data_IF_959141297122
#
_entry.id   IF_959141297122
#
_cell.length_a   1.000
_cell.length_b   1.000
_cell.length_c   1.000
_cell.angle_alpha   90.00
_cell.angle_beta   90.00
_cell.angle_gamma   90.00
#
_symmetry.space_group_name_H-M   'P 1'
#
loop_
_entity.id
_entity.type
_entity.pdbx_description
1 polymer ?
#
# COMPACT_ATOMS: atom_id res chain seq x y z
N UNK A 1 -30.01 -51.13 -6.82
CA UNK A 1 -29.09 -51.22 -7.92
C UNK A 1 -28.56 -49.42 -8.20
N UNK A 2 -27.27 -50.02 -6.98
CA UNK A 2 -26.62 -50.98 -6.61
C UNK A 2 -25.92 -51.50 -7.97
N UNK A 3 -24.52 -51.24 -8.39
CA UNK A 3 -23.04 -51.69 -7.68
C UNK A 3 -22.42 -50.48 -8.22
N UNK A 4 -20.68 -50.01 -7.62
CA UNK A 4 -20.11 -50.51 -7.31
C UNK A 4 -19.02 -51.06 -8.37
N UNK A 5 -18.00 -50.74 -8.32
CA UNK A 5 -16.31 -51.39 -7.62
C UNK A 5 -15.08 -51.05 -8.62
N UNK A 6 -14.35 -50.26 -8.43
CA UNK A 6 -13.32 -50.43 -7.47
C UNK A 6 -12.15 -51.23 -7.97
N UNK A 7 -11.27 -50.60 -8.73
CA UNK A 7 -9.74 -51.24 -8.64
C UNK A 7 -9.14 -50.59 -8.21
N UNK A 8 -8.14 -51.20 -6.87
CA UNK A 8 -7.18 -51.02 -6.30
C UNK A 8 -5.92 -52.58 -6.75
N UNK A 9 -5.08 -51.86 -7.11
CA UNK A 9 -3.88 -52.68 -6.42
C UNK A 9 -3.01 -54.43 -7.18
N UNK A 10 -1.94 -54.20 -7.31
CA UNK A 10 -0.85 -55.27 -7.37
C UNK A 10 -0.27 -55.44 -7.41
N UNK A 11 1.42 -54.64 -7.49
CA UNK A 11 2.36 -55.87 -6.45
C UNK A 11 2.69 -56.97 -6.52
N UNK A 12 3.86 -57.27 -7.52
CA UNK A 12 4.98 -58.57 -6.81
C UNK A 12 5.19 -59.20 -8.01
N UNK A 13 6.45 -59.77 -7.23
CA UNK A 13 7.15 -61.14 -7.79
C UNK A 13 8.10 -61.38 -9.38
N UNK A 14 9.48 -60.26 -9.28
CA UNK A 14 10.57 -61.30 -8.76
C UNK A 14 10.26 -62.80 -8.56
N UNK A 15 11.42 -63.55 -8.83
CA UNK A 15 12.00 -65.13 -9.21
C UNK A 15 11.44 -65.86 -9.98
N UNK A 16 12.10 -66.26 -11.56
CA UNK A 16 12.28 -67.00 -12.33
C UNK A 16 13.58 -67.69 -12.04
N UNK A 17 13.89 -68.85 -11.14
CA UNK A 17 14.70 -70.35 -11.34
C UNK A 17 14.34 -70.71 -12.70
N UNK A 18 15.25 -71.12 -13.13
CA UNK A 18 16.88 -71.98 -13.18
C UNK A 18 17.03 -72.46 -14.66
N UNK A 19 18.43 -72.36 -14.83
CA UNK A 19 19.00 -73.29 -15.52
C UNK A 19 20.86 -72.93 -15.86
N UNK A 20 21.67 -73.62 -15.54
CA UNK A 20 22.85 -73.92 -15.02
C UNK A 20 22.95 -74.45 -16.67
N UNK A 21 23.78 -74.22 -17.98
CA UNK A 21 24.89 -74.97 -18.64
C UNK A 21 26.70 -74.10 -18.85
N UNK A 22 27.26 -74.61 -18.07
CA UNK A 22 28.66 -74.58 -18.51
C UNK A 22 28.93 -74.21 -19.72
N UNK A 23 29.95 -73.50 -20.29
CA UNK A 23 30.17 -73.37 -21.78
C UNK A 23 31.36 -72.23 -21.74
N UNK A 24 32.75 -72.30 -21.51
CA UNK A 24 33.77 -72.17 -21.61
C UNK A 24 33.76 -71.26 -22.67
N UNK A 25 34.87 -70.41 -22.61
CA UNK A 25 36.12 -69.71 -23.33
C UNK A 25 35.83 -69.13 -24.59
N UNK A 26 36.07 -67.80 -25.09
CA UNK A 26 37.06 -66.75 -25.77
C UNK A 26 36.53 -65.81 -26.15
N UNK A 27 37.74 -65.03 -25.00
CA UNK A 27 38.41 -63.07 -25.19
C UNK A 27 37.40 -62.68 -26.33
N UNK A 28 37.69 -61.07 -26.36
CA UNK A 28 36.73 -60.44 -26.68
C UNK A 28 37.03 -59.21 -27.47
N UNK A 29 36.08 -58.84 -28.26
CA UNK A 29 35.94 -57.13 -28.41
C UNK A 29 34.50 -56.88 -28.84
N UNK A 30 34.00 -55.89 -28.05
CA UNK A 30 33.66 -54.42 -28.74
C UNK A 30 32.26 -53.68 -28.40
N UNK A 31 33.43 -52.38 -27.93
CA UNK A 31 32.28 -51.31 -28.15
C UNK A 31 31.04 -50.63 -27.39
N UNK A 32 30.97 -50.85 -26.06
CA UNK A 32 30.04 -50.28 -25.65
C UNK A 32 30.00 -49.78 -24.31
N UNK A 33 31.07 -49.61 -23.68
CA UNK A 33 30.84 -48.37 -22.81
C UNK A 33 31.74 -47.44 -22.60
N UNK A 34 31.46 -46.14 -22.50
CA UNK A 34 31.99 -44.88 -22.05
C UNK A 34 31.62 -43.97 -23.34
N UNK A 35 30.40 -43.20 -22.56
CA UNK A 35 30.21 -42.02 -22.95
C UNK A 35 28.87 -41.48 -22.42
N UNK A 36 28.51 -42.03 -21.57
CA UNK A 36 27.43 -41.48 -20.38
C UNK A 36 28.38 -40.75 -19.10
N UNK A 37 29.54 -40.99 -18.76
CA UNK A 37 30.02 -40.37 -17.88
C UNK A 37 30.30 -38.97 -17.58
N UNK A 38 31.23 -38.77 -18.77
CA UNK A 38 31.98 -37.79 -18.95
C UNK A 38 31.05 -36.61 -19.37
N UNK A 39 29.71 -36.42 -19.72
CA UNK A 39 28.64 -35.30 -19.43
C UNK A 39 28.10 -35.24 -18.55
N UNK A 40 28.17 -36.17 -17.77
CA UNK A 40 27.52 -35.53 -16.42
C UNK A 40 28.64 -35.35 -15.60
N UNK A 41 29.56 -35.69 -15.19
CA UNK A 41 31.03 -34.89 -14.44
C UNK A 41 31.40 -33.64 -14.99
N UNK A 42 31.73 -33.52 -16.52
CA UNK A 42 31.95 -32.13 -16.87
C UNK A 42 30.53 -30.95 -16.55
N UNK A 43 29.35 -31.35 -16.23
CA UNK A 43 27.99 -30.86 -16.88
C UNK A 43 28.06 -30.74 -14.34
N UNK A 44 28.52 -31.06 -14.08
CA UNK A 44 28.28 -31.14 -12.52
C UNK A 44 29.24 -30.21 -11.93
N UNK A 45 30.54 -30.27 -12.62
CA UNK A 45 31.93 -29.50 -11.86
C UNK A 45 31.59 -27.64 -13.13
N UNK A 46 31.14 -28.00 -13.88
CA UNK A 46 30.86 -26.91 -14.63
C UNK A 46 29.64 -25.71 -13.75
N UNK A 47 28.68 -26.23 -13.40
CA UNK A 47 27.65 -25.99 -12.39
C UNK A 47 28.52 -26.06 -10.87
N UNK A 48 29.23 -26.49 -10.35
CA UNK A 48 29.79 -26.33 -9.16
C UNK A 48 30.51 -24.71 -9.43
N UNK A 49 31.64 -24.84 -10.38
CA UNK A 49 32.38 -23.24 -10.54
C UNK A 49 31.33 -21.90 -10.98
N UNK A 50 29.71 -22.22 -11.58
CA UNK A 50 28.95 -21.20 -11.76
C UNK A 50 28.27 -20.49 -10.28
N UNK A 51 27.82 -21.51 -9.66
CA UNK A 51 27.37 -21.43 -8.42
C UNK A 51 28.58 -20.68 -7.52
N UNK A 52 29.95 -20.83 -7.25
CA UNK A 52 31.02 -19.90 -6.73
C UNK A 52 30.92 -18.94 -7.09
N UNK A 53 31.00 -18.95 -8.60
CA UNK A 53 31.31 -17.52 -9.21
C UNK A 53 30.37 -16.38 -8.78
N UNK A 54 28.83 -17.06 -8.79
CA UNK A 54 27.77 -16.21 -8.43
C UNK A 54 27.92 -16.26 -7.37
N UNK A 55 28.15 -16.70 -5.93
CA UNK A 55 28.31 -16.48 -4.67
C UNK A 55 29.13 -15.74 -4.09
N UNK A 56 30.43 -15.32 -4.71
CA UNK A 56 31.57 -14.46 -5.03
C UNK A 56 30.66 -13.07 -5.53
N UNK A 57 30.34 -12.97 -6.34
CA UNK A 57 29.65 -11.67 -6.96
C UNK A 57 28.56 -11.66 -6.15
N UNK A 58 27.33 -11.94 -5.58
CA UNK A 58 26.56 -11.71 -4.55
C UNK A 58 27.63 -11.63 -3.45
N UNK A 59 28.45 -11.70 -2.96
CA UNK A 59 28.73 -11.19 -1.81
C UNK A 59 29.45 -9.86 -1.94
N UNK A 60 30.21 -9.59 -3.22
CA UNK A 60 30.77 -8.32 -3.71
C UNK A 60 29.86 -7.39 -3.67
N UNK A 61 28.65 -7.94 -4.15
CA UNK A 61 27.34 -6.52 -4.54
C UNK A 61 26.78 -6.56 -2.58
N UNK A 62 26.63 -7.61 -2.12
CA UNK A 62 26.00 -7.00 -0.67
C UNK A 62 27.20 -6.68 0.12
N UNK A 63 28.34 -6.39 -0.15
CA UNK A 63 29.77 -5.60 0.79
C UNK A 63 30.37 -4.10 0.41
N UNK A 64 29.89 -4.14 -1.10
CA UNK A 64 29.72 -2.73 -1.89
C UNK A 64 28.48 -1.95 -1.77
N UNK A 65 27.43 -2.11 -1.83
CA UNK A 65 25.91 -1.93 -1.71
C UNK A 65 25.57 -1.75 0.23
N UNK A 66 25.90 -3.09 0.83
CA UNK A 66 25.84 -2.54 1.96
C UNK A 66 26.63 -1.80 2.79
N UNK A 67 28.27 -2.05 2.74
CA UNK A 67 29.16 -0.94 3.13
C UNK A 67 28.82 0.95 2.56
N UNK A 68 28.44 0.46 1.33
CA UNK A 68 28.36 2.43 0.64
C UNK A 68 27.41 2.82 2.11
N UNK A 69 26.13 1.81 1.97
CA UNK A 69 25.06 2.14 2.73
C UNK A 69 25.31 2.60 4.20
N UNK A 70 26.18 2.00 5.07
CA UNK A 70 26.90 2.16 6.43
C UNK A 70 27.68 3.43 6.40
N UNK A 71 28.77 3.71 5.22
CA UNK A 71 29.75 4.58 5.01
C UNK A 71 28.32 6.09 5.14
N UNK A 72 27.87 6.16 4.17
CA UNK A 72 26.59 7.68 3.82
C UNK A 72 25.89 7.48 5.23
N UNK A 73 25.64 6.67 6.54
CA UNK A 73 25.00 7.13 8.26
C UNK A 73 25.96 8.00 8.57
N UNK A 74 27.17 7.34 8.40
CA UNK A 74 28.48 8.07 9.54
C UNK A 74 28.52 9.27 8.71
N UNK A 75 29.24 9.14 7.66
CA UNK A 75 29.26 10.66 7.32
C UNK A 75 28.71 11.86 7.04
N UNK A 76 27.18 11.56 7.07
CA UNK A 76 26.19 12.40 6.86
C UNK A 76 25.86 13.30 8.37
N UNK A 77 25.55 14.10 8.71
CA UNK A 77 25.79 14.97 9.78
C UNK A 77 24.24 14.44 10.33
N UNK A 78 23.86 14.26 11.64
CA UNK A 78 22.34 13.86 11.71
C UNK A 78 21.35 15.35 11.59
N UNK A 79 20.70 15.52 10.76
CA UNK A 79 20.04 16.82 10.79
C UNK A 79 19.41 16.82 12.46
N UNK A 80 19.13 17.86 12.61
CA UNK A 80 19.16 17.97 13.74
C UNK A 80 17.06 17.70 13.53
N UNK A 81 16.75 17.01 15.02
CA UNK A 81 15.61 16.74 14.78
C UNK A 81 14.87 18.46 14.67
N UNK A 82 13.87 18.25 13.49
CA UNK A 82 13.15 19.32 13.38
C UNK A 82 11.69 19.57 14.28
N UNK A 83 11.87 21.29 15.27
CA UNK A 83 11.40 21.12 16.65
C UNK A 83 9.38 20.49 16.10
N UNK A 84 9.55 19.91 16.79
CA UNK A 84 7.45 19.54 16.53
C UNK A 84 6.92 20.90 17.17
N UNK A 85 5.66 21.38 16.28
CA UNK A 85 4.81 22.52 16.40
C UNK A 85 3.89 22.00 15.78
N UNK A 86 2.69 21.93 17.13
CA UNK A 86 1.24 22.33 16.89
C UNK A 86 0.68 23.31 16.98
N UNK A 87 -0.13 23.89 16.31
CA UNK A 87 -0.68 24.76 15.41
C UNK A 87 -1.87 25.24 16.22
N UNK A 88 -2.54 24.26 17.00
CA UNK A 88 -4.01 24.27 17.78
C UNK A 88 -4.83 23.92 16.70
N UNK A 89 -6.10 24.46 17.48
CA UNK A 89 -6.89 24.07 16.71
C UNK A 89 -7.89 25.12 15.84
N UNK A 90 -8.48 25.45 14.74
CA UNK A 90 -8.64 26.69 13.85
C UNK A 90 -10.05 27.24 14.99
N UNK A 91 -10.84 26.60 15.96
CA UNK A 91 -11.74 27.29 16.31
C UNK A 91 -13.07 26.22 16.02
N UNK A 92 -14.44 26.83 17.10
CA UNK A 92 -15.68 26.10 16.93
C UNK A 92 -16.53 26.25 15.54
N UNK A 93 -16.40 27.83 15.20
CA UNK A 93 -17.14 28.13 14.04
C UNK A 93 -16.95 28.66 12.96
N UNK A 94 -17.16 28.96 11.88
CA UNK A 94 -16.36 29.24 10.45
C UNK A 94 -15.69 30.72 10.79
N UNK A 95 -16.67 31.72 11.52
CA UNK A 95 -15.58 33.04 11.92
C UNK A 95 -14.66 32.75 12.42
N UNK A 96 -15.24 32.16 13.98
CA UNK A 96 -13.90 31.80 14.35
C UNK A 96 -12.70 31.15 13.50
N UNK A 97 -13.14 30.38 12.91
CA UNK A 97 -11.69 29.83 12.12
C UNK A 97 -10.87 30.68 11.22
N UNK A 98 -11.46 31.49 10.64
CA UNK A 98 -11.62 32.80 9.61
C UNK A 98 -10.55 33.46 10.66
N UNK A 99 -10.73 34.02 11.77
CA UNK A 99 -10.59 34.91 12.16
C UNK A 99 -8.90 34.21 12.82
N UNK A 100 -8.57 33.10 12.99
CA UNK A 100 -7.29 32.31 13.35
C UNK A 100 -6.73 32.10 12.14
N UNK A 101 -7.03 32.76 11.12
CA UNK A 101 -6.07 32.22 9.85
C UNK A 101 -6.44 30.79 9.15
N UNK A 102 -7.48 30.32 9.44
CA UNK A 102 -7.87 29.05 8.83
C UNK A 102 -8.17 29.45 7.48
N UNK A 103 -7.90 27.98 6.48
CA UNK A 103 -8.96 27.60 5.51
C UNK A 103 -9.92 26.72 5.53
N UNK A 104 -10.90 26.30 4.86
CA UNK A 104 -11.44 25.29 4.82
C UNK A 104 -11.26 24.31 3.69
N UNK A 105 -10.88 23.00 3.88
CA UNK A 105 -10.67 22.44 3.05
C UNK A 105 -12.27 21.33 2.95
N UNK A 106 -12.69 21.32 1.82
CA UNK A 106 -13.94 20.48 1.30
C UNK A 106 -13.44 19.26 1.23
N UNK A 107 -12.44 18.81 1.07
CA UNK A 107 -11.84 17.54 0.59
C UNK A 107 -11.74 16.92 2.22
N UNK A 108 -11.19 18.09 3.04
CA UNK A 108 -11.22 16.94 4.37
C UNK A 108 -12.36 17.41 5.40
N UNK A 109 -13.16 18.40 4.14
CA UNK A 109 -14.54 18.19 5.45
C UNK A 109 -13.97 19.43 6.35
N UNK A 110 -13.13 20.13 6.94
CA UNK A 110 -12.80 20.82 7.96
C UNK A 110 -11.97 22.08 8.09
N UNK A 111 -11.80 22.75 8.73
CA UNK A 111 -10.57 23.85 9.13
C UNK A 111 -9.35 23.58 9.33
N UNK A 112 -8.61 24.23 8.43
CA UNK A 112 -7.01 23.71 9.08
C UNK A 112 -6.39 25.01 8.91
N UNK A 113 -5.27 25.19 9.30
CA UNK A 113 -4.32 25.87 9.37
C UNK A 113 -3.46 25.69 7.95
N UNK A 114 -2.99 26.68 7.14
CA UNK A 114 -2.25 27.08 5.92
C UNK A 114 -1.21 26.10 5.74
N UNK A 115 -0.33 25.65 6.47
CA UNK A 115 0.60 24.74 6.47
C UNK A 115 0.25 23.73 6.07
N UNK A 116 -1.03 22.98 6.67
CA UNK A 116 -1.86 22.04 6.72
C UNK A 116 -2.77 21.12 5.38
N UNK A 117 -2.80 22.65 4.49
CA UNK A 117 -4.10 22.86 3.01
C UNK A 117 -3.14 22.35 2.12
N UNK A 118 -3.24 21.84 1.49
CA UNK A 118 -3.20 21.40 0.18
C UNK A 118 -4.13 21.22 -0.85
N UNK A 119 -3.99 22.64 -1.27
CA UNK A 119 -5.23 22.83 -2.21
C UNK A 119 -5.16 22.81 -3.60
N UNK A 120 -4.00 22.38 -4.37
CA UNK A 120 -3.41 21.39 -5.51
C UNK A 120 -3.97 20.17 -5.33
N UNK A 121 -3.59 19.22 -4.18
CA UNK A 121 -4.35 18.03 -4.33
C UNK A 121 -5.81 17.91 -3.66
N UNK A 122 -5.90 18.80 -2.93
CA UNK A 122 -7.50 19.36 -2.74
C UNK A 122 -8.50 19.33 -4.42
N UNK A 123 -7.84 20.21 -4.84
CA UNK A 123 -8.88 20.72 -5.71
C UNK A 123 -8.55 19.45 -7.32
N UNK A 124 -7.76 18.82 -6.94
CA UNK A 124 -7.44 17.72 -8.15
C UNK A 124 -8.28 16.60 -7.55
N UNK A 125 -8.66 16.47 -6.60
CA UNK A 125 -9.66 15.33 -6.04
C UNK A 125 -11.31 16.09 -6.62
N UNK A 126 -11.23 16.81 -5.61
CA UNK A 126 -12.67 17.74 -6.01
C UNK A 126 -13.09 17.45 -7.90
N UNK A 127 -12.08 17.66 -8.45
CA UNK A 127 -11.81 17.72 -10.24
C UNK A 127 -12.15 16.26 -10.66
N UNK A 128 -12.17 14.89 -9.95
CA UNK A 128 -12.16 13.99 -10.50
C UNK A 128 -13.63 13.25 -10.69
N UNK A 129 -14.68 14.42 -10.21
CA UNK A 129 -15.88 13.69 -10.21
C UNK A 129 -16.92 15.29 -10.55
N UNK A 130 -18.30 15.41 -11.17
CA UNK A 130 -19.18 16.31 -11.17
C UNK A 130 -19.58 16.35 -9.48
N UNK A 131 -19.37 17.27 -8.43
CA UNK A 131 -19.71 16.65 -7.57
C UNK A 131 -21.75 17.49 -7.47
N UNK A 132 -22.59 17.09 -7.35
CA UNK A 132 -23.21 18.10 -6.61
C UNK A 132 -23.59 18.00 -5.53
N UNK A 133 -23.85 19.41 -4.68
CA UNK A 133 -24.25 19.27 -3.21
C UNK A 133 -25.59 20.10 -2.74
N UNK A 134 -25.91 19.31 -1.50
CA UNK A 134 -27.35 19.68 -1.50
C UNK A 134 -27.23 19.79 0.27
N UNK A 135 -28.54 21.20 0.59
CA UNK A 135 -28.74 21.32 1.75
C UNK A 135 -29.03 20.32 2.44
N UNK A 136 -30.09 19.10 2.28
CA UNK A 136 -30.74 18.51 2.86
C UNK A 136 -30.64 16.83 2.13
N UNK A 137 -30.93 15.89 2.77
CA UNK A 137 -30.88 14.98 1.90
C UNK A 137 -31.84 14.16 1.28
N UNK A 138 -32.82 15.29 0.98
CA UNK A 138 -34.02 15.06 0.19
C UNK A 138 -33.65 15.79 -1.36
N UNK A 139 -32.24 16.36 -1.20
CA UNK A 139 -31.71 16.57 -2.66
C UNK A 139 -32.48 17.63 -3.41
N UNK A 140 -33.33 18.31 -2.26
CA UNK A 140 -34.31 19.41 -3.08
C UNK A 140 -33.63 20.74 -3.60
N UNK A 141 -32.76 21.28 -2.68
CA UNK A 141 -31.82 22.39 -2.72
C UNK A 141 -30.26 22.20 -2.92
N UNK A 142 -30.01 22.63 -4.64
CA UNK A 142 -28.53 22.12 -4.77
C UNK A 142 -27.90 23.17 -3.88
N UNK A 143 -26.47 23.38 -3.35
CA UNK A 143 -25.66 24.21 -3.14
C UNK A 143 -24.39 24.45 -4.32
N UNK A 144 -23.89 25.11 -4.98
CA UNK A 144 -23.01 25.44 -5.80
C UNK A 144 -21.40 24.99 -4.98
N UNK A 145 -20.80 24.62 -5.85
CA UNK A 145 -19.28 24.08 -5.06
C UNK A 145 -18.36 25.06 -4.27
N UNK A 146 -18.20 26.34 -5.28
CA UNK A 146 -17.73 27.62 -4.55
C UNK A 146 -18.40 27.82 -3.26
N UNK A 147 -19.78 27.80 -2.86
CA UNK A 147 -20.97 27.40 -1.40
C UNK A 147 -20.10 26.69 -0.59
N UNK A 148 -19.88 25.25 -0.96
CA UNK A 148 -19.53 24.20 0.19
C UNK A 148 -18.22 24.59 0.15
N UNK A 149 -17.16 25.12 -0.71
CA UNK A 149 -15.73 25.83 -0.20
C UNK A 149 -15.99 26.43 0.75
N UNK A 150 -17.03 27.63 1.04
CA UNK A 150 -16.92 28.36 2.21
C UNK A 150 -17.02 28.04 3.59
N UNK A 151 -17.37 26.40 4.12
CA UNK A 151 -17.54 25.71 4.95
C UNK A 151 -18.88 26.69 5.75
N UNK A 152 -19.33 27.35 5.26
CA UNK A 152 -20.61 28.18 5.81
C UNK A 152 -21.67 27.26 5.90
N UNK A 153 -21.38 25.94 6.87
CA UNK A 153 -22.74 25.38 6.94
C UNK A 153 -22.42 24.09 8.50
N UNK A 154 -23.41 23.66 8.94
CA UNK A 154 -23.23 22.25 9.45
C UNK A 154 -22.94 21.19 9.18
N UNK A 155 -23.74 21.06 8.04
CA UNK A 155 -24.15 19.67 7.71
C UNK A 155 -24.66 19.95 6.01
N UNK A 156 -24.14 19.24 4.94
CA UNK A 156 -24.90 19.16 4.06
C UNK A 156 -24.28 17.88 3.12
N UNK A 157 -25.39 17.48 1.91
CA UNK A 157 -25.36 15.92 1.42
C UNK A 157 -24.21 16.25 -0.23
N UNK A 158 -23.95 14.88 -0.63
CA UNK A 158 -23.25 15.08 -1.83
C UNK A 158 -22.92 12.99 -2.52
N UNK A 159 -22.74 12.68 -3.64
CA UNK A 159 -22.77 11.71 -4.28
C UNK A 159 -22.18 11.01 -2.73
N UNK A 160 -22.62 9.65 -2.84
CA UNK A 160 -21.56 8.37 -1.77
C UNK A 160 -20.46 8.04 -2.15
N UNK A 161 -19.78 8.51 -3.22
CA UNK A 161 -18.46 8.32 -3.69
C UNK A 161 -17.66 9.40 -3.69
N UNK A 162 -18.25 10.38 -2.61
CA UNK A 162 -17.36 11.06 -2.03
C UNK A 162 -16.54 10.87 -0.89
N UNK A 163 -17.30 10.05 0.01
CA UNK A 163 -16.75 9.45 1.39
C UNK A 163 -15.08 8.73 0.86
N UNK A 164 -15.72 8.34 -0.02
CA UNK A 164 -14.56 7.12 -0.60
C UNK A 164 -13.19 7.73 -1.08
N UNK A 165 -13.77 9.02 -2.15
CA UNK A 165 -12.76 9.50 -2.61
C UNK A 165 -11.91 10.60 -1.01
N UNK A 166 -12.82 10.73 -0.32
CA UNK A 166 -12.11 11.89 1.33
C UNK A 166 -10.94 10.82 1.44
N UNK A 167 -10.96 9.61 2.11
CA UNK A 167 -10.40 7.65 2.06
C UNK A 167 -9.30 8.23 1.19
N UNK A 168 -9.09 8.51 0.24
CA UNK A 168 -8.11 8.23 -1.25
C UNK A 168 -6.90 9.49 -1.05
N UNK A 169 -8.15 10.31 -0.77
CA UNK A 169 -7.53 11.79 -0.33
C UNK A 169 -6.14 11.91 0.69
N UNK A 170 -7.04 11.61 2.08
CA UNK A 170 -6.16 10.87 2.95
C UNK A 170 -4.68 10.59 2.57
N UNK A 171 -4.96 9.19 1.75
CA UNK A 171 -4.00 8.56 1.94
C UNK A 171 -2.58 9.33 0.81
N UNK A 172 -3.42 10.00 -0.10
CA UNK A 172 -2.20 10.74 -0.83
C UNK A 172 -2.18 12.05 -0.05
N UNK A 173 -2.36 12.71 0.77
CA UNK A 173 -2.04 13.91 1.71
C UNK A 173 -0.55 13.23 2.49
N UNK A 174 -0.97 11.60 2.89
CA UNK A 174 -0.06 10.82 4.14
C UNK A 174 1.48 10.71 2.92
N UNK A 175 1.02 10.22 1.63
CA UNK A 175 2.10 10.11 1.10
C UNK A 175 2.85 11.19 0.76
N UNK A 176 2.28 12.80 0.37
CA UNK A 176 2.96 13.69 0.08
C UNK A 176 3.77 14.27 1.38
N UNK A 177 3.25 14.50 2.10
CA UNK A 177 3.65 14.32 3.31
C UNK A 177 4.79 13.88 3.85
N UNK A 178 4.98 12.41 4.28
CA UNK A 178 6.08 11.89 3.79
C UNK A 178 7.51 12.15 2.78
N UNK A 179 7.02 12.84 1.73
CA UNK A 179 8.50 13.23 1.45
C UNK A 179 8.94 14.73 1.27
N UNK A 180 8.65 15.08 2.51
CA UNK A 180 8.50 16.71 2.78
C UNK A 180 9.18 16.67 4.69
N UNK A 181 10.15 17.42 4.23
CA UNK A 181 10.95 17.47 5.57
C UNK A 181 10.77 19.24 5.84
N UNK A 182 10.15 19.71 6.77
CA UNK A 182 10.07 18.93 8.20
C UNK A 182 8.27 18.54 7.80
N UNK A 183 7.91 17.24 8.31
CA UNK A 183 6.43 16.56 7.91
C UNK A 183 5.84 17.58 8.30
N UNK A 184 4.97 18.18 7.54
CA UNK A 184 3.58 18.69 7.66
C UNK A 184 2.53 17.95 7.18
N UNK A 185 1.36 17.84 8.11
CA UNK A 185 0.27 17.09 8.64
C UNK A 185 -1.09 17.29 9.44
N UNK A 186 -2.40 17.28 9.33
CA UNK A 186 -3.16 17.56 10.26
C UNK A 186 -3.07 16.09 10.79
N UNK A 187 -3.95 16.38 12.02
CA UNK A 187 -4.39 15.71 13.02
C UNK A 187 -5.34 14.24 12.64
N UNK A 188 -6.43 14.34 11.38
CA UNK A 188 -6.97 14.03 11.16
C UNK A 188 -6.52 12.99 10.10
N UNK A 189 -5.46 13.26 9.57
CA UNK A 189 -4.79 12.33 8.80
C UNK A 189 -3.30 11.85 9.40
N UNK A 190 -3.43 11.87 9.97
CA UNK A 190 -2.60 11.23 11.44
C UNK A 190 -3.19 10.14 11.86
N UNK A 191 -4.08 10.27 12.64
CA UNK A 191 -4.89 9.24 13.37
C UNK A 191 -4.98 8.15 12.54
N UNK A 192 -4.29 7.14 13.31
CA UNK A 192 -4.50 5.79 13.17
C UNK A 192 -6.20 4.95 13.20
N UNK A 193 -6.79 5.75 13.80
CA UNK A 193 -8.23 5.14 13.90
C UNK A 193 -8.82 5.24 12.40
N UNK A 194 -8.34 6.60 11.74
CA UNK A 194 -9.27 7.33 11.10
C UNK A 194 -8.75 6.60 9.81
N UNK A 195 -7.36 6.49 9.68
CA UNK A 195 -6.26 5.75 8.56
C UNK A 195 -7.11 4.52 8.39
N UNK A 196 -6.88 3.29 9.46
CA UNK A 196 -7.91 1.98 9.60
C UNK A 196 -9.42 2.59 9.13
N UNK A 197 -9.86 3.45 9.22
CA UNK A 197 -11.71 3.39 8.62
C UNK A 197 -11.52 3.83 7.46
N UNK A 198 -10.56 4.57 6.95
CA UNK A 198 -10.38 4.85 5.60
C UNK A 198 -9.79 3.71 4.66
N UNK A 199 -8.91 2.66 5.19
CA UNK A 199 -8.31 1.57 4.67
C UNK A 199 -9.90 0.89 4.41
N UNK A 200 -10.41 0.33 5.36
CA UNK A 200 -11.72 -0.45 5.55
C UNK A 200 -12.62 -0.09 4.50
N UNK A 201 -13.09 1.49 4.42
CA UNK A 201 -14.10 1.61 3.75
C UNK A 201 -13.42 1.70 2.28
N UNK A 202 -12.66 1.92 1.68
CA UNK A 202 -12.03 1.49 0.52
C UNK A 202 -11.75 0.26 0.61
N UNK A 203 -11.71 -0.58 1.26
CA UNK A 203 -11.39 -2.07 0.92
C UNK A 203 -13.15 -2.80 0.36
N UNK A 204 -13.93 -2.73 1.52
CA UNK A 204 -15.21 -2.91 1.24
C UNK A 204 -16.31 -1.87 1.68
N UNK A 205 -16.41 -1.28 -0.11
CA UNK A 205 -17.34 -0.23 -0.47
C UNK A 205 -18.76 -0.75 -0.31
N UNK A 206 -19.73 0.48 0.24
CA UNK A 206 -21.39 0.36 0.24
C UNK A 206 -22.35 0.64 -0.98
N UNK A 207 -21.89 -0.48 -1.62
CA UNK A 207 -22.25 -0.47 -2.86
C UNK A 207 -23.52 0.26 -3.29
N UNK A 208 -24.78 -0.13 -2.64
CA UNK A 208 -25.87 0.57 -2.41
C UNK A 208 -26.08 2.36 -2.22
N UNK A 209 -24.45 2.71 -1.21
CA UNK A 209 -24.94 3.85 -0.66
C UNK A 209 -24.17 4.52 -2.21
N UNK A 210 -23.06 4.15 -2.50
CA UNK A 210 -22.33 4.91 -3.48
C UNK A 210 -23.04 5.49 -5.02
N UNK A 211 -23.73 5.21 -5.56
CA UNK A 211 -24.87 5.70 -6.30
C UNK A 211 -25.87 6.81 -5.89
N UNK A 212 -25.86 6.94 -4.68
CA UNK A 212 -27.13 8.04 -4.06
C UNK A 212 -26.73 9.01 -4.35
N UNK A 213 -27.34 10.11 -4.84
CA UNK A 213 -26.74 11.59 -4.85
C UNK A 213 -26.96 12.38 -3.72
N UNK A 214 -27.21 11.95 -2.16
CA UNK A 214 -27.06 12.28 -1.26
C UNK A 214 -26.30 11.21 -0.25
N UNK A 215 -25.71 10.01 -0.73
CA UNK A 215 -25.11 9.10 -0.14
C UNK A 215 -24.04 9.23 1.12
N UNK A 216 -23.68 10.38 0.96
CA UNK A 216 -22.16 11.19 1.67
C UNK A 216 -22.69 12.48 2.65
N UNK A 217 -23.02 12.20 3.84
CA UNK A 217 -23.16 13.85 4.78
C UNK A 217 -21.87 13.82 5.41
N UNK A 218 -21.73 15.47 4.69
CA UNK A 218 -20.67 16.04 5.12
C UNK A 218 -20.90 16.75 6.49
N UNK A 219 -19.90 16.81 7.53
CA UNK A 219 -20.26 17.62 8.56
C UNK A 219 -19.06 18.08 8.52
N UNK A 220 -19.11 19.79 9.15
CA UNK A 220 -18.09 20.58 9.37
C UNK A 220 -17.22 19.78 10.47
N UNK A 221 -15.85 19.20 10.41
CA UNK A 221 -14.96 19.12 11.43
C UNK A 221 -14.45 20.27 12.38
N UNK A 222 -14.31 21.72 12.00
CA UNK A 222 -14.11 22.55 12.52
C UNK A 222 -13.32 22.52 13.84
N UNK A 223 -13.70 21.76 15.23
CA UNK A 223 -13.03 21.37 16.25
C UNK A 223 -11.86 20.60 16.27
N UNK A 224 -11.88 19.58 15.10
CA UNK A 224 -11.38 18.40 16.00
C UNK A 224 -10.09 18.48 14.85
N UNK A 225 -9.77 18.90 14.05
CA UNK A 225 -8.29 19.02 13.21
C UNK A 225 -7.69 19.61 14.05
N UNK A 226 -6.07 19.52 14.29
CA UNK A 226 -5.03 20.12 14.26
C UNK A 226 -4.68 20.20 13.34
N UNK A 227 -2.87 21.29 12.93
CA UNK A 227 -2.02 20.89 12.27
C UNK A 227 -0.63 20.87 12.76
N UNK A 228 0.16 20.10 12.47
CA UNK A 228 1.07 19.63 12.90
C UNK A 228 2.61 19.37 12.30
N UNK A 229 3.55 20.17 12.52
CA UNK A 229 4.55 20.39 11.61
C UNK A 229 5.86 19.43 12.61
N UNK A 230 7.09 18.54 11.80
CA UNK A 230 7.46 17.74 12.39
C UNK A 230 7.09 15.98 13.05
N UNK A 231 7.95 15.49 13.09
CA UNK A 231 7.62 14.10 13.84
C UNK A 231 7.18 14.14 14.83
N UNK A 232 6.05 14.98 15.39
CA UNK A 232 5.25 13.79 16.66
C UNK A 232 4.62 13.07 16.42
N UNK A 233 3.58 13.01 17.76
CA UNK A 233 2.83 11.59 17.56
C UNK A 233 1.12 12.62 17.98
N UNK A 234 0.25 11.69 17.72
CA UNK A 234 -1.64 12.11 18.13
C UNK A 234 -1.82 11.22 19.32
N UNK A 235 -1.65 11.70 20.66
CA UNK A 235 -2.32 11.03 21.59
C UNK A 235 -3.41 10.80 21.41
#
# INVERSE_FOLDING_TARGET
>A
MEETILLRGHVSQDSSRDNELEGSLLSPNSYTEVKLDDTHISHQFTLRWQYRLIFFVIITILVVFGGGSILTRFTSPPHPPAPFTDLGRCGETPDAARANGCVFDLMMSGWVHPPCYDKELSDKFLSENNWTFYREREAINVIPEEEARLGNYKQIYTLGNFHYQHCGYIWAKQMQAATRFPLVLDSASRSVEHTEHCIQRVGDPNVTQVPKSTGTKITMSSWKIRCMIGHGYVP
#
